data_IF_847494133621
#
_entry.id   IF_847494133621
#
_cell.length_a   1.000
_cell.length_b   1.000
_cell.length_c   1.000
_cell.angle_alpha   90.00
_cell.angle_beta   90.00
_cell.angle_gamma   90.00
#
_symmetry.space_group_name_H-M   'P 1'
#
loop_
_entity.id
_entity.type
_entity.pdbx_description
1 polymer ?
#
# COMPACT_ATOMS: atom_id res chain seq x y z
N UNK A 1 26.40 -6.29 7.11
CA UNK A 1 25.54 -7.41 6.61
C UNK A 1 25.55 -8.91 6.52
N UNK A 2 24.90 -9.87 7.00
CA UNK A 2 25.00 -10.81 7.52
C UNK A 2 26.06 -12.01 5.92
N UNK A 3 26.90 -13.06 6.73
CA UNK A 3 27.43 -13.59 5.45
C UNK A 3 26.75 -15.00 5.18
N UNK A 4 27.01 -15.64 3.81
CA UNK A 4 26.69 -17.05 3.55
C UNK A 4 27.57 -17.68 4.05
N UNK A 5 26.95 -19.02 4.52
CA UNK A 5 27.50 -20.26 5.09
C UNK A 5 27.94 -21.14 4.05
N UNK A 6 27.47 -21.63 3.09
CA UNK A 6 27.57 -22.72 2.48
C UNK A 6 25.98 -23.99 2.65
N UNK A 7 25.56 -23.23 3.97
CA UNK A 7 24.29 -24.10 4.51
C UNK A 7 22.78 -24.70 3.44
N UNK A 8 23.25 -23.80 2.10
CA UNK A 8 21.97 -23.88 1.47
C UNK A 8 22.42 -24.52 0.08
N UNK A 9 23.86 -24.87 0.25
CA UNK A 9 24.28 -25.59 -0.85
C UNK A 9 23.76 -27.19 -1.25
N UNK A 10 22.91 -26.57 -2.64
CA UNK A 10 22.02 -27.82 -3.25
C UNK A 10 20.53 -27.74 -2.66
N UNK A 11 20.36 -26.92 -1.93
CA UNK A 11 18.90 -26.33 -1.45
C UNK A 11 18.09 -26.25 -2.88
N UNK A 12 16.67 -26.79 -3.06
CA UNK A 12 15.90 -26.20 -3.74
C UNK A 12 14.61 -25.50 -3.40
N UNK A 13 14.94 -24.33 -3.43
CA UNK A 13 13.72 -23.04 -3.27
C UNK A 13 12.72 -22.58 -3.89
N UNK A 14 11.92 -23.14 -3.68
CA UNK A 14 10.84 -22.21 -4.53
C UNK A 14 10.34 -21.15 -4.02
N UNK A 15 10.43 -20.19 -4.84
CA UNK A 15 10.07 -18.86 -4.75
C UNK A 15 8.98 -17.99 -5.63
N UNK A 16 7.46 -17.78 -4.89
CA UNK A 16 6.97 -16.85 -5.46
C UNK A 16 7.50 -15.59 -5.74
N UNK A 17 7.27 -15.16 -6.99
CA UNK A 17 7.29 -13.40 -7.25
C UNK A 17 8.97 -12.67 -7.20
N UNK A 18 9.47 -14.15 -7.56
CA UNK A 18 11.33 -14.08 -7.72
C UNK A 18 11.48 -13.16 -8.76
N UNK A 19 11.08 -12.37 -9.84
CA UNK A 19 11.44 -12.01 -10.97
C UNK A 19 11.97 -10.32 -10.94
N UNK A 20 11.69 -9.93 -9.34
CA UNK A 20 12.60 -8.70 -8.87
C UNK A 20 12.31 -8.52 -7.48
N UNK A 21 12.90 -7.49 -6.85
CA UNK A 21 12.92 -6.63 -5.45
C UNK A 21 13.47 -7.71 -4.30
N UNK A 22 12.02 -8.08 -3.35
CA UNK A 22 12.34 -9.00 -1.67
C UNK A 22 12.91 -10.47 -2.63
N UNK A 23 11.55 -10.55 -3.27
CA UNK A 23 12.01 -12.18 -3.84
C UNK A 23 13.19 -12.98 -4.69
N UNK A 24 13.71 -11.73 -5.95
CA UNK A 24 14.87 -11.92 -6.33
C UNK A 24 15.97 -12.06 -5.08
N UNK A 25 16.29 -11.14 -4.09
CA UNK A 25 17.48 -10.76 -3.50
C UNK A 25 17.49 -12.18 -2.04
N UNK A 26 16.21 -12.97 -2.05
CA UNK A 26 16.54 -13.63 -1.24
C UNK A 26 16.82 -14.86 -2.06
N UNK A 27 16.02 -14.43 -3.46
CA UNK A 27 17.09 -15.60 -4.43
C UNK A 27 18.64 -15.75 -4.64
N UNK A 28 19.24 -14.31 -4.92
CA UNK A 28 20.21 -14.55 -4.93
C UNK A 28 21.30 -14.82 -3.97
N UNK A 29 20.81 -14.52 -2.87
CA UNK A 29 21.31 -14.51 -1.39
C UNK A 29 21.47 -15.70 -0.97
N UNK A 30 20.73 -17.53 -1.89
CA UNK A 30 20.96 -18.40 -1.64
C UNK A 30 21.29 -19.04 -2.36
N UNK A 31 21.44 -18.05 -3.66
CA UNK A 31 22.14 -18.64 -5.27
C UNK A 31 23.62 -18.93 -4.59
N UNK A 32 24.31 -17.52 -4.11
CA UNK A 32 25.85 -17.54 -3.57
C UNK A 32 26.08 -18.75 -2.39
N UNK A 33 25.31 -19.56 -1.61
CA UNK A 33 25.49 -21.13 -0.93
C UNK A 33 25.64 -21.86 -2.02
N UNK A 34 25.54 -21.83 -3.30
CA UNK A 34 25.12 -22.76 -4.22
C UNK A 34 23.92 -23.35 -4.68
N UNK A 35 22.47 -22.83 -4.03
CA UNK A 35 21.22 -23.70 -3.89
C UNK A 35 20.51 -23.29 -5.33
N UNK A 36 19.51 -24.39 -5.53
CA UNK A 36 18.59 -24.33 -6.56
C UNK A 36 17.69 -23.43 -6.35
N UNK A 37 16.83 -22.76 -7.34
CA UNK A 37 15.79 -21.81 -7.24
C UNK A 37 14.79 -22.16 -7.92
N UNK A 38 13.53 -21.89 -7.86
CA UNK A 38 12.49 -22.24 -8.88
C UNK A 38 11.93 -20.85 -8.77
N UNK A 39 12.09 -20.21 -9.86
CA UNK A 39 11.40 -18.73 -10.04
C UNK A 39 9.76 -18.81 -10.29
N UNK A 40 9.32 -18.60 -9.55
CA UNK A 40 7.90 -18.65 -9.90
C UNK A 40 6.95 -17.30 -10.10
N UNK A 41 6.66 -16.89 -11.32
CA UNK A 41 6.29 -15.65 -11.23
C UNK A 41 5.81 -15.64 -12.70
N UNK A 42 4.65 -14.28 -12.72
CA UNK A 42 4.48 -14.33 -14.42
C UNK A 42 4.73 -13.18 -15.69
N UNK A 43 6.00 -12.47 -14.96
CA UNK A 43 6.29 -12.07 -16.32
C UNK A 43 8.09 -12.88 -16.73
N UNK A 44 7.50 -12.70 -18.14
CA UNK A 44 8.39 -13.74 -19.34
C UNK A 44 8.52 -12.54 -19.72
N UNK A 45 7.58 -11.68 -20.42
CA UNK A 45 8.21 -10.58 -21.33
C UNK A 45 8.16 -9.07 -20.66
N UNK A 46 9.40 -8.58 -21.46
CA UNK A 46 9.50 -7.41 -20.31
C UNK A 46 8.67 -6.45 -20.53
N UNK A 47 8.41 -5.67 -19.25
CA UNK A 47 7.09 -5.04 -18.73
C UNK A 47 7.64 -3.52 -18.75
N UNK A 48 6.87 -2.46 -19.60
CA UNK A 48 7.57 -1.49 -19.94
C UNK A 48 7.38 -0.49 -18.45
N UNK A 49 6.87 -0.66 -17.35
CA UNK A 49 7.19 -0.08 -15.91
C UNK A 49 7.60 -0.83 -14.98
N UNK A 50 7.90 -2.12 -15.45
CA UNK A 50 9.02 -3.06 -13.84
C UNK A 50 9.92 -3.44 -14.64
N UNK A 51 11.04 -3.73 -14.40
CA UNK A 51 11.91 -4.34 -14.53
C UNK A 51 12.20 -5.48 -14.27
N UNK A 52 13.27 -6.21 -15.01
CA UNK A 52 13.74 -7.67 -15.14
C UNK A 52 12.14 -8.91 -15.59
N UNK A 53 12.60 -9.92 -15.75
CA UNK A 53 11.95 -10.82 -16.07
C UNK A 53 12.33 -12.32 -15.24
N UNK A 54 11.65 -13.12 -14.87
CA UNK A 54 11.87 -14.77 -14.68
C UNK A 54 13.30 -15.16 -15.35
N UNK A 55 13.76 -14.32 -16.52
CA UNK A 55 14.32 -14.95 -17.44
C UNK A 55 15.79 -14.23 -16.71
N UNK A 56 16.17 -12.99 -16.83
CA UNK A 56 16.60 -11.80 -16.09
C UNK A 56 17.04 -12.42 -14.99
N UNK A 57 15.93 -12.79 -13.79
CA UNK A 57 16.14 -13.39 -12.40
C UNK A 57 16.83 -14.56 -13.03
N UNK A 58 16.67 -15.22 -13.56
CA UNK A 58 17.70 -17.09 -13.61
C UNK A 58 19.13 -16.84 -13.87
N UNK A 59 19.44 -15.49 -15.20
CA UNK A 59 20.81 -15.49 -15.19
C UNK A 59 21.71 -14.89 -14.12
N UNK A 60 20.84 -13.79 -13.44
CA UNK A 60 21.68 -13.43 -12.11
C UNK A 60 21.47 -14.30 -11.44
N UNK A 61 21.23 -15.38 -10.91
CA UNK A 61 20.58 -16.27 -10.11
C UNK A 61 22.01 -17.38 -10.19
N UNK A 62 21.94 -17.84 -11.86
CA UNK A 62 23.54 -18.46 -12.10
C UNK A 62 24.64 -17.83 -11.88
N UNK A 63 24.76 -16.59 -12.62
CA UNK A 63 25.85 -15.61 -12.40
C UNK A 63 26.07 -15.88 -10.64
N UNK A 64 25.42 -15.64 -9.88
CA UNK A 64 25.41 -15.49 -8.61
C UNK A 64 26.24 -17.17 -8.07
N UNK A 65 26.14 -18.06 -8.41
CA UNK A 65 26.75 -19.66 -8.34
C UNK A 65 25.82 -20.44 -8.22
N UNK A 66 24.07 -20.16 -8.01
CA UNK A 66 23.43 -20.82 -7.68
C UNK A 66 22.81 -21.62 -9.50
N UNK A 67 21.22 -22.41 -9.59
CA UNK A 67 21.01 -23.13 -10.18
C UNK A 67 19.64 -22.38 -10.85
N UNK A 68 19.20 -22.36 -11.81
CA UNK A 68 17.66 -21.77 -12.11
C UNK A 68 17.12 -22.35 -12.55
N UNK A 69 15.56 -22.38 -12.07
CA UNK A 69 14.33 -22.62 -12.76
C UNK A 69 13.47 -21.86 -12.92
N UNK A 70 13.13 -21.28 -14.42
CA UNK A 70 12.15 -19.99 -14.64
C UNK A 70 10.78 -20.79 -14.71
N UNK A 71 9.89 -20.28 -14.16
CA UNK A 71 8.37 -20.66 -14.34
C UNK A 71 7.64 -19.67 -14.25
N UNK A 72 6.66 -19.77 -15.52
CA UNK A 72 5.38 -18.77 -16.22
C UNK A 72 4.51 -19.21 -14.70
N UNK A 73 4.19 -18.43 -13.74
CA UNK A 73 3.23 -18.50 -13.12
C UNK A 73 2.47 -17.26 -12.30
N UNK A 74 1.22 -17.32 -12.67
CA UNK A 74 0.34 -16.50 -11.73
C UNK A 74 -0.50 -17.83 -10.18
N UNK A 75 0.42 -17.28 -9.31
CA UNK A 75 -0.40 -17.96 -8.56
C UNK A 75 -1.86 -17.84 -8.17
N UNK A 76 -2.82 -17.39 -8.49
CA UNK A 76 -4.09 -17.61 -8.64
C UNK A 76 -4.67 -19.23 -9.46
N UNK A 77 -3.41 -19.37 -10.26
CA UNK A 77 -4.07 -20.73 -11.37
C UNK A 77 -3.07 -22.03 -10.33
N UNK A 78 -4.20 -22.82 -10.54
CA UNK A 78 -3.38 -23.84 -9.00
C UNK A 78 -2.51 -24.89 -10.03
N UNK A 79 -3.09 -24.57 -11.81
CA UNK A 79 -2.27 -25.78 -13.04
C UNK A 79 -1.17 -25.29 -12.98
N UNK A 80 -1.12 -23.78 -13.18
CA UNK A 80 0.73 -23.61 -13.17
C UNK A 80 1.84 -23.74 -11.65
N UNK A 81 0.86 -23.59 -10.87
CA UNK A 81 1.53 -23.56 -9.73
C UNK A 81 1.81 -25.32 -9.89
N UNK A 82 0.85 -26.40 -10.25
CA UNK A 82 1.48 -27.70 -9.64
C UNK A 82 2.37 -28.15 -11.30
N UNK A 83 2.37 -27.75 -12.12
CA UNK A 83 3.52 -27.64 -13.32
C UNK A 83 4.40 -26.79 -12.85
N UNK A 84 4.90 -25.85 -12.48
CA UNK A 84 5.97 -25.58 -11.45
C UNK A 84 6.38 -26.96 -10.68
N UNK A 85 5.62 -26.77 -9.90
CA UNK A 85 6.05 -27.64 -8.63
C UNK A 85 6.86 -29.37 -8.97
N UNK A 86 6.10 -29.87 -10.42
CA UNK A 86 6.42 -30.73 -11.33
C UNK A 86 7.95 -31.18 -11.70
N UNK A 87 7.93 -29.79 -12.34
CA UNK A 87 9.11 -29.29 -12.81
C UNK A 87 10.49 -29.26 -12.22
N UNK A 88 9.92 -28.58 -10.65
CA UNK A 88 11.31 -28.55 -9.86
C UNK A 88 11.60 -29.54 -9.48
N UNK A 89 10.48 -30.34 -9.44
CA UNK A 89 10.94 -31.84 -8.55
C UNK A 89 11.68 -32.61 -9.77
N UNK A 90 11.30 -32.23 -10.88
CA UNK A 90 12.16 -33.11 -12.17
C UNK A 90 13.14 -33.11 -12.77
N UNK A 91 13.69 -31.50 -12.00
CA UNK A 91 14.98 -31.19 -12.08
C UNK A 91 15.42 -31.27 -11.51
N UNK A 92 15.31 -30.85 -10.09
CA UNK A 92 15.94 -31.00 -8.82
C UNK A 92 15.86 -31.83 -7.81
N UNK A 93 14.96 -32.95 -8.26
CA UNK A 93 14.55 -34.21 -7.22
C UNK A 93 13.60 -33.64 -6.09
N UNK A 94 13.90 -32.07 -5.68
CA UNK A 94 12.67 -32.26 -4.85
C UNK A 94 12.61 -30.83 -4.66
N UNK A 95 12.06 -30.07 -2.80
CA UNK A 95 11.83 -28.77 -3.06
C UNK A 95 12.13 -29.15 -1.41
N UNK A 96 13.02 -28.29 -0.97
CA UNK A 96 13.13 -28.27 0.81
C UNK A 96 13.01 -27.00 1.26
N UNK A 97 12.61 -25.71 0.33
CA UNK A 97 12.14 -24.78 1.06
C UNK A 97 11.47 -23.95 0.41
N UNK A 98 9.83 -23.64 0.70
CA UNK A 98 9.20 -22.46 -0.35
C UNK A 98 9.62 -20.97 0.67
N UNK A 99 8.97 -19.93 -0.31
CA UNK A 99 9.32 -18.78 0.33
C UNK A 99 7.48 -17.91 -0.55
N UNK A 100 6.62 -17.61 0.00
CA UNK A 100 5.48 -16.95 -0.58
C UNK A 100 5.51 -15.42 -0.04
N UNK A 101 6.59 -14.91 -1.24
CA UNK A 101 6.50 -13.62 -1.47
C UNK A 101 5.99 -13.03 -2.79
N UNK A 102 5.23 -13.67 -3.40
CA UNK A 102 4.17 -13.02 -4.02
C UNK A 102 2.92 -11.92 -3.84
N UNK A 103 2.96 -11.13 -3.60
CA UNK A 103 1.82 -10.37 -3.22
C UNK A 103 1.36 -8.81 -4.16
N UNK A 104 0.06 -8.41 -3.38
CA UNK A 104 -0.76 -7.67 -4.38
C UNK A 104 -1.00 -6.42 -3.51
N UNK A 105 -0.93 -4.89 -3.31
CA UNK A 105 -1.53 -4.21 -2.57
C UNK A 105 -2.12 -3.22 -3.09
N UNK A 106 -3.25 -2.58 -2.58
CA UNK A 106 -4.20 -1.71 -2.49
C UNK A 106 -4.30 -1.10 -1.18
N UNK A 107 -4.24 0.13 -1.32
CA UNK A 107 -4.34 0.88 0.11
C UNK A 107 -5.72 1.93 -0.32
N UNK A 108 -7.05 1.20 -0.32
CA UNK A 108 -8.15 2.02 -0.41
C UNK A 108 -8.92 1.49 0.68
N UNK A 109 -9.82 2.32 1.22
CA UNK A 109 -11.08 1.76 2.29
C UNK A 109 -12.18 1.17 1.37
N UNK A 110 -12.80 1.14 2.46
CA UNK A 110 -14.30 0.28 1.67
C UNK A 110 -14.73 0.14 0.43
N UNK A 111 -15.40 1.75 0.60
CA UNK A 111 -16.36 2.12 -0.72
C UNK A 111 -15.38 2.36 -1.88
N UNK A 112 -14.01 2.95 -1.61
CA UNK A 112 -12.99 3.19 -2.71
C UNK A 112 -12.50 1.63 -3.86
N UNK A 113 -12.25 0.41 -2.46
CA UNK A 113 -11.84 -0.79 -3.44
C UNK A 113 -12.96 -1.34 -3.82
N UNK A 114 -12.64 -0.99 -5.79
CA UNK A 114 -13.39 -2.11 -6.09
C UNK A 114 -13.20 -3.62 -6.19
N UNK A 115 -14.35 -4.53 -6.37
CA UNK A 115 -14.10 -5.62 -5.48
C UNK A 115 -12.84 -6.64 -6.51
N UNK A 116 -12.60 -6.26 -8.20
CA UNK A 116 -11.67 -6.85 -8.70
C UNK A 116 -10.27 -6.56 -7.76
N UNK A 117 -10.39 -5.64 -7.35
CA UNK A 117 -8.83 -5.63 -6.74
C UNK A 117 -8.77 -6.49 -4.85
N UNK A 118 -10.17 -6.21 -4.65
CA UNK A 118 -10.17 -7.28 -3.68
C UNK A 118 -9.92 -8.83 -3.76
N UNK A 119 -10.31 -9.18 -4.81
CA UNK A 119 -9.97 -10.51 -5.79
C UNK A 119 -8.65 -10.97 -5.98
N UNK A 120 -7.93 -9.89 -6.14
CA UNK A 120 -6.96 -9.53 -6.56
C UNK A 120 -5.48 -9.58 -5.40
N UNK A 121 -6.11 -9.15 -4.17
CA UNK A 121 -5.45 -9.07 -3.22
C UNK A 121 -5.49 -10.61 -2.31
N UNK A 122 -6.44 -11.22 -1.68
CA UNK A 122 -6.86 -12.23 -1.65
C UNK A 122 -7.02 -13.98 -2.35
N UNK A 123 -6.88 -12.88 -3.33
CA UNK A 123 -6.27 -14.43 -4.71
C UNK A 123 -5.06 -14.50 -4.71
N UNK A 124 -4.11 -13.38 -4.30
CA UNK A 124 -2.58 -13.18 -4.91
C UNK A 124 -1.96 -13.54 -3.17
N UNK A 125 -2.38 -13.23 -2.16
CA UNK A 125 -1.96 -13.07 -1.06
C UNK A 125 -2.08 -14.22 -0.36
N UNK A 126 -3.53 -14.36 0.36
CA UNK A 126 -4.09 -15.10 0.87
C UNK A 126 -3.92 -16.70 0.39
N UNK A 127 -5.53 -17.23 -0.98
CA UNK A 127 -5.40 -17.90 -1.71
C UNK A 127 -3.79 -18.61 -2.39
N UNK A 128 -3.21 -17.53 -3.02
CA UNK A 128 -1.98 -18.01 -3.55
C UNK A 128 -1.19 -18.15 -2.75
N UNK A 129 -0.91 -17.77 -1.57
CA UNK A 129 0.05 -18.71 0.00
C UNK A 129 -0.65 -19.71 0.04
N UNK A 130 -1.68 -20.32 0.77
CA UNK A 130 -2.22 -21.00 0.65
C UNK A 130 -2.60 -22.48 -0.16
N UNK A 131 -2.28 -22.09 -0.98
CA UNK A 131 -2.53 -23.14 -2.16
C UNK A 131 -0.92 -23.84 -3.02
N UNK A 132 -0.06 -22.54 -2.82
CA UNK A 132 1.25 -22.93 -3.02
C UNK A 132 2.07 -24.05 -2.30
N UNK A 133 1.60 -23.31 -0.73
CA UNK A 133 2.03 -24.29 0.28
C UNK A 133 1.42 -25.60 0.00
N UNK A 134 0.12 -25.59 0.16
CA UNK A 134 -0.84 -27.17 0.06
C UNK A 134 0.19 -27.95 -1.26
N UNK A 135 0.40 -27.61 -2.03
CA UNK A 135 1.05 -28.43 -3.18
C UNK A 135 2.54 -28.82 -3.00
N UNK A 136 3.55 -27.54 -2.42
CA UNK A 136 4.60 -27.63 -2.09
C UNK A 136 4.85 -28.74 -0.87
N UNK A 137 3.81 -29.14 0.04
CA UNK A 137 3.99 -29.52 1.44
C UNK A 137 4.72 -31.48 1.15
N UNK A 138 4.28 -31.57 -0.34
CA UNK A 138 4.36 -33.66 -0.02
C UNK A 138 5.68 -33.28 -0.30
N UNK A 139 6.50 -32.42 -0.60
CA UNK A 139 7.87 -32.42 -0.72
C UNK A 139 8.92 -32.22 -0.09
N UNK A 140 8.16 -31.33 0.71
CA UNK A 140 8.88 -30.60 1.57
C UNK A 140 9.29 -31.58 2.89
N UNK A 141 7.63 -32.75 3.23
CA UNK A 141 8.18 -33.45 4.23
C UNK A 141 8.98 -34.71 3.70
N UNK A 142 9.60 -34.44 2.58
CA UNK A 142 10.45 -35.60 2.20
C UNK A 142 12.11 -34.66 2.37
N UNK A 143 12.40 -33.45 3.10
CA UNK A 143 13.55 -32.57 3.04
C UNK A 143 13.30 -33.15 4.71
N UNK A 144 15.51 -32.91 4.24
CA UNK A 144 15.92 -32.87 5.40
C UNK A 144 15.68 -31.71 6.96
N UNK A 145 15.60 -30.60 6.10
CA UNK A 145 15.32 -29.25 6.95
C UNK A 145 13.90 -28.35 6.09
N UNK A 146 13.06 -29.08 6.26
CA UNK A 146 12.34 -28.22 5.42
C UNK A 146 11.74 -26.65 5.73
N UNK A 147 11.64 -25.96 5.28
CA UNK A 147 11.03 -24.57 5.37
C UNK A 147 9.62 -24.29 4.52
N UNK A 148 8.73 -23.23 5.13
CA UNK A 148 7.89 -22.42 4.61
C UNK A 148 8.17 -20.95 5.24
N UNK A 149 8.56 -20.23 4.55
CA UNK A 149 8.45 -18.64 5.29
C UNK A 149 7.06 -17.48 4.18
N UNK A 150 6.56 -17.11 4.75
CA UNK A 150 6.00 -16.35 4.54
C UNK A 150 6.28 -15.19 4.71
N UNK A 151 6.33 -13.91 3.63
CA UNK A 151 6.72 -12.70 3.61
C UNK A 151 4.98 -12.11 3.85
N UNK A 152 5.31 -12.02 5.61
CA UNK A 152 3.95 -11.27 5.98
C UNK A 152 4.41 -11.15 7.13
N UNK A 153 2.99 -9.97 7.84
CA UNK A 153 3.49 -9.09 9.52
C UNK A 153 3.17 -10.09 10.51
N UNK A 154 3.52 -9.67 11.47
CA UNK A 154 2.85 -10.59 12.67
C UNK A 154 1.32 -9.70 12.48
N UNK A 155 0.45 -10.20 13.60
CA UNK A 155 -0.75 -10.48 13.60
C UNK A 155 -1.44 -9.24 14.52
N UNK A 156 -1.15 -8.27 14.14
CA UNK A 156 -1.35 -6.68 14.89
C UNK A 156 -3.24 -6.24 15.21
N UNK A 157 -3.73 -6.96 16.60
CA UNK A 157 -5.44 -6.72 15.97
C UNK A 157 -5.97 -5.15 16.08
N UNK A 158 -4.64 -4.25 16.40
CA UNK A 158 -4.76 -2.96 16.81
C UNK A 158 -6.48 -2.55 15.44
N UNK A 159 -6.96 -1.87 16.15
CA UNK A 159 -8.02 -1.34 14.60
C UNK A 159 -7.56 -0.12 14.19
N UNK A 160 -6.41 0.62 14.22
CA UNK A 160 -5.67 1.66 13.42
C UNK A 160 -5.28 0.59 12.24
N UNK A 161 -4.67 -0.79 12.67
CA UNK A 161 -4.50 -1.86 11.16
C UNK A 161 -5.41 -2.16 9.94
N UNK A 162 -6.72 -1.79 10.39
CA UNK A 162 -7.67 -2.20 9.35
C UNK A 162 -8.64 -1.01 8.82
N UNK A 163 -8.62 0.03 10.21
CA UNK A 163 -9.68 1.86 9.94
C UNK A 163 -9.22 2.14 8.23
N UNK A 164 -8.01 2.24 7.37
CA UNK A 164 -7.80 3.07 6.00
C UNK A 164 -7.43 1.96 4.91
N UNK A 165 -7.38 0.56 4.64
CA UNK A 165 -7.35 -0.52 3.71
C UNK A 165 -7.51 -1.50 4.48
N UNK A 166 -8.70 -2.22 5.03
CA UNK A 166 -9.46 -3.52 5.65
C UNK A 166 -9.04 -4.67 4.76
N UNK A 167 -9.28 -4.62 3.08
CA UNK A 167 -9.15 -5.33 2.05
C UNK A 167 -7.48 -5.75 2.47
N UNK A 168 -6.87 -4.66 2.30
CA UNK A 168 -5.60 -5.53 1.79
C UNK A 168 -4.74 -5.95 3.53
N UNK A 169 -5.07 -5.33 4.29
CA UNK A 169 -5.36 -5.98 6.02
C UNK A 169 -5.18 -7.48 6.05
N UNK A 170 -6.85 -7.65 5.69
CA UNK A 170 -6.80 -9.14 5.19
C UNK A 170 -6.21 -9.92 4.65
N UNK A 171 -5.93 -9.50 3.76
CA UNK A 171 -4.82 -10.10 2.79
C UNK A 171 -4.02 -10.47 3.51
N UNK A 172 -3.21 -9.75 3.58
CA UNK A 172 -1.50 -9.84 4.39
C UNK A 172 -1.63 -10.38 5.87
N UNK A 173 -2.92 -10.12 6.55
CA UNK A 173 -3.10 -11.06 7.77
C UNK A 173 -3.65 -12.75 7.40
N UNK A 174 -4.11 -12.72 6.32
CA UNK A 174 -4.26 -14.28 5.64
C UNK A 174 -3.35 -14.65 5.82
N UNK A 175 -2.43 -14.46 5.07
CA UNK A 175 -1.14 -15.05 5.21
C UNK A 175 -0.56 -15.05 6.01
N UNK A 176 -0.32 -14.33 7.57
CA UNK A 176 -0.13 -15.14 8.74
C UNK A 176 -0.89 -15.93 9.39
N UNK A 177 -2.03 -16.24 9.31
CA UNK A 177 -2.86 -16.65 9.75
C UNK A 177 -2.49 -18.17 9.37
N UNK A 178 -2.31 -18.36 7.90
CA UNK A 178 -1.54 -19.56 7.48
C UNK A 178 -0.12 -20.25 8.05
N UNK A 179 0.92 -19.34 8.52
CA UNK A 179 2.02 -19.42 9.39
C UNK A 179 1.23 -20.20 10.80
N UNK A 180 0.43 -19.23 11.81
CA UNK A 180 -0.33 -20.16 12.80
C UNK A 180 -0.70 -21.56 12.36
N UNK A 181 -1.73 -21.48 11.52
CA UNK A 181 -2.34 -23.27 11.15
C UNK A 181 -1.30 -24.18 10.83
N UNK A 182 -0.18 -23.87 10.09
CA UNK A 182 0.82 -24.96 9.30
C UNK A 182 1.84 -25.30 10.21
N UNK A 183 2.28 -24.16 10.94
CA UNK A 183 3.32 -24.21 12.23
C UNK A 183 2.95 -25.77 12.94
N UNK A 184 1.73 -25.22 13.50
CA UNK A 184 1.53 -26.98 14.30
C UNK A 184 0.48 -28.06 13.20
N UNK A 185 0.08 -27.56 12.22
CA UNK A 185 -0.42 -28.63 11.63
C UNK A 185 1.17 -29.94 11.09
N UNK A 186 1.78 -29.30 11.20
CA UNK A 186 3.52 -29.65 10.59
C UNK A 186 4.36 -29.83 11.71
N UNK A 187 4.01 -29.32 13.18
CA UNK A 187 4.94 -29.39 13.67
C UNK A 187 5.70 -30.60 13.96
N UNK A 188 6.75 -30.14 14.11
CA UNK A 188 8.22 -31.35 14.05
C UNK A 188 8.71 -31.58 12.68
N UNK A 189 8.07 -31.11 11.64
CA UNK A 189 8.18 -32.05 10.59
C UNK A 189 8.45 -30.86 9.23
N UNK A 190 7.48 -29.28 9.36
CA UNK A 190 8.13 -28.19 8.57
C UNK A 190 8.35 -27.15 9.30
N UNK A 191 9.47 -26.41 9.08
CA UNK A 191 9.26 -25.14 9.89
C UNK A 191 8.09 -24.15 9.08
N UNK A 192 7.74 -23.65 9.90
CA UNK A 192 6.68 -22.63 9.12
C UNK A 192 6.56 -21.66 9.83
N UNK A 193 6.74 -20.06 9.28
CA UNK A 193 7.38 -18.64 9.77
C UNK A 193 6.89 -17.66 9.06
N UNK A 194 6.70 -16.56 9.41
CA UNK A 194 6.58 -15.60 8.73
C UNK A 194 8.33 -14.49 8.86
N UNK A 195 8.02 -13.50 8.17
CA UNK A 195 9.41 -12.45 8.19
C UNK A 195 8.36 -11.30 7.81
N UNK A 196 8.54 -10.36 8.38
CA UNK A 196 8.41 -8.64 8.16
C UNK A 196 9.07 -8.25 8.15
N UNK A 197 9.61 -6.50 7.34
CA UNK A 197 10.67 -5.59 7.20
C UNK A 197 9.95 -4.98 8.44
N UNK A 198 11.05 -4.09 9.41
CA UNK A 198 10.88 -3.07 10.34
C UNK A 198 10.65 -1.94 9.81
N UNK A 199 11.21 -1.67 8.60
CA UNK A 199 10.94 -0.25 7.72
C UNK A 199 10.43 -0.61 5.82
N UNK A 200 9.85 0.12 5.49
CA UNK A 200 10.02 0.25 4.12
C UNK A 200 11.58 -0.32 3.21
N UNK A 201 10.85 -1.01 2.50
CA UNK A 201 12.34 -1.45 1.57
C UNK A 201 11.80 -1.23 -0.05
N UNK A 202 13.31 -0.73 -0.27
CA UNK A 202 13.38 -0.05 -2.14
C UNK A 202 13.13 -1.17 -2.62
N UNK A 203 11.84 -1.05 -3.37
CA UNK A 203 11.59 -1.20 -4.66
C UNK A 203 10.50 -0.94 -5.78
N UNK A 204 10.62 -1.49 -6.87
CA UNK A 204 9.72 -0.59 -7.61
C UNK A 204 8.25 -0.43 -7.44
N UNK A 205 8.04 -1.55 -6.60
CA UNK A 205 6.46 -1.43 -6.42
C UNK A 205 6.18 -0.30 -4.70
N UNK A 206 7.52 -0.08 -4.23
CA UNK A 206 7.33 0.99 -3.01
C UNK A 206 7.67 2.56 -4.08
N UNK A 207 8.27 2.43 -4.80
CA UNK A 207 8.86 3.64 -5.86
C UNK A 207 7.17 3.97 -6.23
N UNK A 208 6.65 2.93 -6.73
CA UNK A 208 5.28 3.57 -7.31
C UNK A 208 4.38 3.79 -6.42
N UNK A 209 4.90 3.39 -5.25
CA UNK A 209 3.33 3.82 -3.98
C UNK A 209 4.18 4.81 -2.87
N UNK A 210 5.36 4.97 -2.64
CA UNK A 210 5.63 6.05 -2.01
C UNK A 210 6.14 7.57 -3.16
N UNK A 211 6.12 7.42 -4.03
CA UNK A 211 6.68 8.05 -5.58
C UNK A 211 8.11 9.13 -5.49
N UNK A 212 8.21 9.88 -5.98
CA UNK A 212 9.75 10.53 -5.53
C UNK A 212 10.01 11.10 -4.64
N UNK A 213 11.35 10.63 -4.37
CA UNK A 213 12.13 10.27 -2.96
C UNK A 213 11.59 9.44 -1.89
N UNK A 214 10.86 8.36 -1.97
CA UNK A 214 10.47 7.90 -1.22
C UNK A 214 11.90 6.83 -0.78
N UNK A 215 12.61 6.35 -1.44
CA UNK A 215 13.92 5.40 -1.70
C UNK A 215 14.70 5.73 -0.28
N UNK A 216 15.28 7.37 -0.40
CA UNK A 216 15.91 7.80 0.98
C UNK A 216 14.94 7.53 1.90
N UNK A 217 14.14 6.97 2.42
CA UNK A 217 13.78 6.32 3.62
C UNK A 217 13.81 4.91 3.98
N UNK A 218 13.83 4.11 2.76
CA UNK A 218 13.84 2.92 2.49
C UNK A 218 15.39 2.07 2.79
N UNK A 219 15.37 1.00 3.67
CA UNK A 219 15.97 -0.30 3.52
C UNK A 219 16.69 -0.32 2.32
N UNK A 220 17.48 -1.12 1.88
CA UNK A 220 17.92 -2.02 0.42
C UNK A 220 17.30 -3.72 0.92
N UNK A 221 17.28 -3.94 -0.09
CA UNK A 221 16.25 -5.53 -0.26
C UNK A 221 17.27 -6.58 0.96
N UNK A 222 18.47 -6.60 0.58
CA UNK A 222 19.50 -7.51 1.23
C UNK A 222 19.09 -7.50 2.74
N UNK A 223 18.72 -6.67 3.38
CA UNK A 223 18.10 -6.52 5.23
C UNK A 223 16.74 -7.71 5.10
N UNK A 224 16.13 -7.98 4.34
CA UNK A 224 15.04 -8.83 4.29
C UNK A 224 15.69 -10.45 3.35
N UNK A 225 16.82 -10.04 2.76
CA UNK A 225 17.95 -11.48 2.25
C UNK A 225 18.50 -11.62 3.49
N UNK A 226 18.60 -10.93 4.18
CA UNK A 226 19.93 -12.03 4.90
C UNK A 226 19.32 -12.53 5.88
N UNK A 227 18.24 -11.46 6.44
CA UNK A 227 17.19 -12.42 7.75
C UNK A 227 16.00 -13.17 7.12
N UNK A 228 16.14 -13.86 5.97
CA UNK A 228 15.41 -14.69 5.33
C UNK A 228 16.38 -15.96 5.45
N UNK A 229 17.57 -15.93 5.16
CA UNK A 229 18.47 -16.44 4.97
C UNK A 229 19.40 -16.89 6.37
N UNK A 230 19.01 -16.23 7.30
CA UNK A 230 19.57 -16.44 8.84
C UNK A 230 17.78 -17.73 9.55
N UNK A 231 16.80 -17.36 8.78
CA UNK A 231 15.65 -18.07 9.17
C UNK A 231 15.57 -19.41 8.76
N UNK A 232 16.05 -19.43 7.12
CA UNK A 232 15.76 -20.90 6.15
C UNK A 232 17.12 -21.48 6.73
N UNK A 233 18.28 -21.30 7.61
CA UNK A 233 19.03 -22.02 8.14
C UNK A 233 19.23 -22.31 9.45
N UNK A 234 18.14 -22.20 9.92
CA UNK A 234 17.63 -22.68 11.48
C UNK A 234 16.57 -24.21 11.68
N UNK A 235 16.97 -24.88 12.44
CA UNK A 235 16.18 -26.23 12.58
C UNK A 235 14.63 -26.64 12.18
N UNK A 236 14.61 -26.90 12.01
CA UNK A 236 12.54 -27.43 11.99
C UNK A 236 11.84 -27.02 12.84
N UNK A 237 12.41 -27.47 14.35
CA UNK A 237 11.57 -26.53 15.56
C UNK A 237 11.78 -25.08 15.58
N UNK A 238 12.39 -24.46 14.96
CA UNK A 238 12.15 -23.10 14.60
C UNK A 238 11.35 -22.77 14.16
N UNK A 239 9.74 -22.98 14.64
CA UNK A 239 8.26 -22.86 13.99
C UNK A 239 7.34 -21.59 14.81
N UNK A 240 6.45 -21.73 13.73
CA UNK A 240 5.51 -20.52 14.32
C UNK A 240 5.85 -19.37 14.74
N UNK A 241 7.37 -18.29 13.97
CA UNK A 241 7.62 -17.25 14.49
C UNK A 241 7.16 -16.00 13.41
N UNK A 242 6.64 -15.34 14.68
CA UNK A 242 6.54 -13.85 13.26
C UNK A 242 7.62 -13.08 13.44
N UNK A 243 8.68 -13.08 12.29
CA UNK A 243 10.21 -12.29 12.45
C UNK A 243 10.23 -11.04 11.93
N UNK A 244 11.05 -10.09 12.55
CA UNK A 244 11.28 -8.87 12.08
C UNK A 244 13.00 -8.81 12.26
N UNK A 245 13.34 -8.32 10.73
CA UNK A 245 14.33 -8.34 9.82
C UNK A 245 15.57 -8.18 10.75
N UNK A 246 15.40 -6.65 11.59
CA UNK A 246 16.31 -6.13 12.21
C UNK A 246 16.57 -7.08 13.85
N UNK A 247 15.36 -7.09 14.12
CA UNK A 247 15.49 -7.85 15.71
C UNK A 247 16.30 -9.55 15.58
N UNK A 248 16.34 -10.31 14.36
CA UNK A 248 16.41 -11.18 14.16
C UNK A 248 18.12 -11.05 13.63
N UNK A 249 18.36 -10.30 12.68
CA UNK A 249 20.25 -9.59 12.46
C UNK A 249 20.51 -9.53 13.68
N UNK A 250 20.21 -8.16 14.30
CA UNK A 250 20.60 -8.47 15.63
C UNK A 250 21.05 -9.30 16.56
N UNK A 251 20.41 -10.39 16.37
CA UNK A 251 20.54 -11.92 17.32
C UNK A 251 21.51 -12.60 16.20
N UNK A 252 21.96 -12.47 15.24
CA UNK A 252 23.01 -13.28 14.47
C UNK A 252 24.04 -12.50 14.83
N UNK A 253 24.04 -11.34 15.25
CA UNK A 253 25.53 -10.47 15.25
C UNK A 253 25.76 -9.36 14.67
N UNK A 254 24.61 -8.82 13.88
CA UNK A 254 24.55 -7.89 13.41
C UNK A 254 24.50 -6.11 13.71
N UNK A 255 25.69 -5.65 13.82
CA UNK A 255 25.72 -4.53 14.86
C UNK A 255 25.06 -3.21 13.45
N UNK A 256 25.71 -2.72 12.51
CA UNK A 256 25.70 -1.92 11.38
C UNK A 256 24.44 -2.22 10.73
N UNK A 257 23.29 -1.49 11.13
CA UNK A 257 22.19 -1.48 10.11
C UNK A 257 22.21 -0.38 9.15
N UNK A 258 23.12 0.75 9.13
CA UNK A 258 23.29 1.54 8.49
C UNK A 258 23.55 1.43 6.83
N UNK A 259 24.60 -0.08 6.67
CA UNK A 259 25.26 -0.76 5.39
C UNK A 259 23.88 -0.84 4.48
N UNK A 260 22.44 -1.29 5.37
CA UNK A 260 21.27 -1.68 5.10
C UNK A 260 20.45 -0.45 4.47
N UNK A 261 20.55 0.36 4.70
CA UNK A 261 19.78 2.08 4.87
C UNK A 261 20.07 2.48 2.77
N UNK A 262 19.51 2.78 2.34
CA UNK A 262 19.58 3.16 0.80
C UNK A 262 20.05 4.84 1.00
N UNK A 263 19.96 5.62 1.96
CA UNK A 263 20.82 6.90 2.07
C UNK A 263 21.21 6.53 3.87
N UNK A 264 22.25 6.33 3.94
CA UNK A 264 23.00 6.27 5.61
C UNK A 264 22.45 7.48 6.38
N UNK A 265 22.32 7.36 7.77
CA UNK A 265 21.81 8.37 8.18
C UNK A 265 20.17 9.28 7.75
N UNK A 266 19.53 8.68 7.06
CA UNK A 266 18.13 9.51 6.73
C UNK A 266 17.26 8.55 7.23
N UNK A 267 16.26 9.26 7.64
CA UNK A 267 14.99 8.85 8.86
C UNK A 267 14.59 7.68 7.72
N UNK A 268 14.22 6.85 8.51
CA UNK A 268 13.25 5.86 7.33
C UNK A 268 11.94 5.52 7.80
N UNK A 269 11.24 5.31 6.99
CA UNK A 269 9.73 4.79 6.93
C UNK A 269 9.44 3.79 7.56
N UNK A 270 9.16 3.58 8.74
CA UNK A 270 8.64 2.34 9.32
C UNK A 270 7.50 1.71 8.65
N UNK A 271 7.96 0.07 8.46
CA UNK A 271 6.68 -0.78 7.92
C UNK A 271 5.07 -0.70 8.31
N UNK A 272 4.57 -0.93 7.41
CA UNK A 272 2.60 -1.50 8.18
C UNK A 272 2.76 -2.73 9.50
N UNK A 273 1.87 -2.42 10.32
CA UNK A 273 1.18 -3.45 11.40
C UNK A 273 2.35 -3.69 11.89
N UNK A 274 3.36 -2.38 12.51
CA UNK A 274 4.42 -2.60 14.05
C UNK A 274 4.02 -1.51 14.50
N UNK A 275 3.57 -1.65 15.64
CA UNK A 275 3.36 -0.83 17.07
C UNK A 275 2.04 -0.10 17.13
N UNK A 276 1.79 0.50 18.04
CA UNK A 276 0.79 0.92 18.20
C UNK A 276 0.55 2.33 18.75
N UNK A 277 1.63 3.65 18.04
CA UNK A 277 1.29 4.72 17.67
C UNK A 277 1.85 5.65 16.84
N UNK A 278 0.89 5.74 15.58
CA UNK A 278 0.86 6.13 14.43
C UNK A 278 0.97 7.67 14.53
N UNK A 279 0.37 8.50 15.79
CA UNK A 279 0.96 10.06 16.01
C UNK A 279 2.25 10.51 16.57
N UNK A 280 2.99 9.27 16.99
CA UNK A 280 4.83 9.61 17.51
C UNK A 280 5.23 9.32 16.16
N UNK A 281 4.72 8.08 14.92
CA UNK A 281 5.73 8.21 13.62
C UNK A 281 5.37 9.47 12.40
N UNK A 282 4.22 10.22 12.72
CA UNK A 282 3.88 11.41 11.73
C UNK A 282 4.77 12.30 12.58
N UNK A 283 4.86 12.63 13.23
CA UNK A 283 5.60 13.75 13.95
C UNK A 283 7.22 13.55 13.95
N UNK A 284 7.70 12.39 13.74
CA UNK A 284 9.00 11.84 13.82
C UNK A 284 9.38 12.16 12.26
N UNK A 285 8.52 11.95 11.38
CA UNK A 285 8.97 12.15 9.88
C UNK A 285 9.05 13.55 9.39
N UNK A 286 7.78 13.84 10.46
CA UNK A 286 7.73 15.90 9.94
C UNK A 286 9.10 16.67 10.09
N UNK A 287 9.52 16.26 11.48
CA UNK A 287 10.43 16.55 11.93
C UNK A 287 12.03 16.11 11.44
N UNK A 288 11.89 15.40 10.66
CA UNK A 288 12.86 15.13 9.74
C UNK A 288 12.67 15.93 8.23
N UNK A 289 11.77 16.09 7.81
CA UNK A 289 11.51 16.69 6.38
C UNK A 289 11.03 15.57 5.23
N UNK A 290 10.32 14.41 5.83
CA UNK A 290 9.77 13.32 5.39
C UNK A 290 8.19 13.66 5.47
N UNK A 291 7.43 13.19 4.46
CA UNK A 291 5.86 13.22 4.24
C UNK A 291 5.57 11.82 4.27
N UNK A 292 5.31 11.58 5.30
CA UNK A 292 4.24 9.94 5.74
C UNK A 292 3.65 9.71 3.93
N UNK A 293 3.96 8.80 3.27
CA UNK A 293 3.85 8.15 2.37
C UNK A 293 1.93 7.55 2.66
N UNK A 294 2.18 7.28 3.95
CA UNK A 294 0.36 6.97 4.98
C UNK A 294 -0.15 8.33 5.53
N UNK A 295 -0.41 9.43 4.52
CA UNK A 295 -1.06 10.26 4.79
C UNK A 295 -2.63 9.54 5.15
N UNK A 296 -3.30 8.72 6.14
CA UNK A 296 -4.70 8.67 6.03
C UNK A 296 -5.06 9.59 5.30
N UNK A 297 -5.57 8.97 4.21
CA UNK A 297 -6.72 9.51 3.46
C UNK A 297 -7.78 9.41 4.25
N UNK A 298 -8.41 11.03 5.22
CA UNK A 298 -9.61 10.39 5.42
C UNK A 298 -10.66 10.00 4.42
N UNK A 299 -11.27 8.91 4.20
CA UNK A 299 -12.32 8.40 3.58
C UNK A 299 -12.57 9.20 2.92
N UNK A 300 -12.63 9.02 1.16
CA UNK A 300 -13.30 9.72 0.24
C UNK A 300 -14.53 10.71 0.35
N UNK A 301 -15.17 10.68 1.52
CA UNK A 301 -16.05 12.09 1.39
C UNK A 301 -15.30 13.41 1.68
N UNK A 302 -13.92 13.34 1.88
CA UNK A 302 -12.79 14.58 2.63
C UNK A 302 -11.61 14.76 1.10
N UNK A 303 -11.72 15.19 0.11
CA UNK A 303 -10.86 15.65 -0.15
C UNK A 303 -10.52 17.35 0.40
N UNK A 304 -9.95 17.55 1.27
CA UNK A 304 -9.41 19.21 1.65
C UNK A 304 -9.35 19.51 0.59
N UNK A 305 -9.77 20.84 -0.39
CA UNK A 305 -9.93 21.18 -1.64
C UNK A 305 -8.73 22.20 -1.17
N UNK A 306 -7.67 21.91 -1.91
CA UNK A 306 -6.02 22.52 -2.02
C UNK A 306 -6.34 24.17 -2.72
N UNK A 307 -5.70 25.19 -1.90
CA UNK A 307 -5.78 26.41 -3.06
C UNK A 307 -6.63 27.75 -2.36
N UNK A 308 -6.64 28.96 -2.54
CA UNK A 308 -7.13 29.91 -1.56
C UNK A 308 -8.97 29.35 -1.73
N UNK A 309 -9.40 29.12 -2.92
CA UNK A 309 -11.06 28.79 -3.44
C UNK A 309 -11.34 27.36 -2.47
N UNK A 310 -10.16 26.15 -2.56
CA UNK A 310 -10.60 25.27 -1.88
C UNK A 310 -10.47 25.41 0.31
N UNK A 311 -10.06 26.45 0.65
CA UNK A 311 -9.61 26.75 1.83
C UNK A 311 -10.72 27.36 2.45
N UNK A 312 -11.69 27.86 1.36
CA UNK A 312 -12.77 28.47 1.52
C UNK A 312 -14.16 27.60 1.28
N UNK A 313 -13.76 26.26 0.80
CA UNK A 313 -14.93 25.17 1.02
C UNK A 313 -14.67 24.24 2.17
N UNK A 314 -13.36 24.58 2.71
CA UNK A 314 -13.29 23.46 3.72
C UNK A 314 -13.94 24.17 4.95
N UNK A 315 -13.39 25.78 4.85
CA UNK A 315 -14.19 26.59 6.03
C UNK A 315 -15.36 26.33 5.76
N UNK A 316 -16.88 26.15 4.63
CA UNK A 316 -17.59 25.71 4.61
C UNK A 316 -18.42 24.72 5.18
N UNK A 317 -17.38 23.61 4.86
CA UNK A 317 -17.63 22.58 5.02
C UNK A 317 -18.28 21.94 6.45
N UNK A 318 -17.15 22.69 7.81
CA UNK A 318 -17.79 22.39 9.34
C UNK A 318 -19.14 22.90 9.36
N UNK A 319 -19.76 23.75 8.67
CA UNK A 319 -20.87 24.58 9.01
C UNK A 319 -22.11 23.67 8.00
N UNK A 320 -21.90 22.90 6.78
CA UNK A 320 -23.05 22.49 6.66
C UNK A 320 -23.68 20.76 7.93
N UNK A 321 -25.03 20.77 7.66
CA UNK A 321 -25.66 20.34 8.74
C UNK A 321 -27.32 20.22 7.90
N UNK A 322 -28.18 19.15 8.17
CA UNK A 322 -28.96 18.25 8.08
C UNK A 322 -30.55 20.05 7.76
N UNK A 323 -30.13 20.62 8.85
CA UNK A 323 -31.30 21.92 8.92
C UNK A 323 -30.97 22.98 8.04
N UNK A 324 -29.34 23.31 7.34
CA UNK A 324 -28.94 24.21 6.40
C UNK A 324 -29.36 23.73 5.00
N UNK A 325 -29.86 22.48 4.92
CA UNK A 325 -30.44 21.61 3.72
C UNK A 325 -31.98 21.41 3.51
N UNK A 326 -32.48 21.28 4.59
CA UNK A 326 -34.18 21.47 5.46
C UNK A 326 -34.70 23.00 4.67
N UNK A 327 -33.93 24.29 5.27
CA UNK A 327 -34.29 25.78 5.10
C UNK A 327 -33.89 26.18 3.64
N UNK A 328 -32.61 25.47 3.05
CA UNK A 328 -32.33 26.13 1.62
C UNK A 328 -32.45 25.42 0.72
N UNK A 329 -33.37 24.20 0.32
CA UNK A 329 -33.43 22.99 -0.32
C UNK A 329 -32.82 24.00 -2.11
N UNK A 330 -31.69 24.09 -2.18
CA UNK A 330 -31.10 24.77 -3.45
C UNK A 330 -29.65 24.15 -3.88
N UNK A 331 -29.25 24.16 -5.20
CA UNK A 331 -28.13 23.74 -5.79
C UNK A 331 -27.30 24.90 -6.33
N UNK A 332 -26.26 25.05 -5.95
CA UNK A 332 -25.76 26.46 -6.30
C UNK A 332 -24.36 26.33 -7.07
N UNK A 333 -24.31 26.38 -8.49
CA UNK A 333 -22.73 26.09 -9.17
C UNK A 333 -22.11 27.93 -9.44
N UNK A 334 -20.58 27.80 -9.15
CA UNK A 334 -19.79 28.26 -9.42
C UNK A 334 -18.54 28.57 -10.18
N UNK A 335 -18.95 29.22 -11.37
CA UNK A 335 -17.54 29.08 -12.72
C UNK A 335 -16.76 30.31 -12.48
N UNK A 336 -15.91 30.17 -11.76
CA UNK A 336 -14.63 30.80 -11.55
C UNK A 336 -13.82 31.16 -12.50
N UNK A 337 -13.28 32.00 -12.75
CA UNK A 337 -12.15 32.73 -13.69
C UNK A 337 -10.98 33.55 -12.72
N UNK A 338 -10.32 33.64 -13.92
CA UNK A 338 -8.66 34.26 -13.50
C UNK A 338 -7.73 33.96 -12.66
N UNK A 339 -7.14 34.39 -11.37
CA UNK A 339 -6.22 33.09 -11.09
C UNK A 339 -5.95 31.82 -10.27
N UNK A 340 -7.38 31.44 -10.13
CA UNK A 340 -7.87 30.16 -9.95
C UNK A 340 -8.93 29.90 -10.17
N UNK A 341 -8.96 29.56 -11.55
CA UNK A 341 -10.52 29.29 -12.26
C UNK A 341 -10.50 28.22 -12.38
N UNK A 342 -11.97 27.54 -12.25
CA UNK A 342 -12.80 26.12 -12.00
C UNK A 342 -14.27 26.17 -11.80
N UNK A 343 -14.91 24.83 -11.88
CA UNK A 343 -16.31 25.01 -11.22
C UNK A 343 -16.67 24.39 -10.29
N UNK A 344 -17.33 25.10 -9.28
CA UNK A 344 -17.18 24.71 -7.59
C UNK A 344 -19.15 24.40 -7.54
N UNK A 345 -19.75 23.52 -6.41
CA UNK A 345 -20.93 23.90 -6.08
C UNK A 345 -20.87 23.72 -4.66
N UNK A 346 -21.90 23.67 -4.29
CA UNK A 346 -23.25 23.66 -3.06
C UNK A 346 -24.29 23.05 -3.38
N UNK A 347 -24.55 21.85 -2.99
CA UNK A 347 -25.99 21.11 -3.01
C UNK A 347 -26.11 21.14 -1.74
N UNK A 348 -27.81 22.14 -1.43
CA UNK A 348 -28.19 21.91 -0.25
C UNK A 348 -29.78 21.41 -0.24
N UNK A 349 -29.96 20.69 -1.29
CA UNK A 349 -31.38 19.97 -1.95
C UNK A 349 -31.11 18.57 -1.67
N UNK A 350 -30.28 17.98 -1.49
CA UNK A 350 -30.11 16.61 -2.02
C UNK A 350 -29.43 16.27 -0.63
N UNK A 351 -30.20 14.77 -0.22
CA UNK A 351 -29.40 14.08 0.90
C UNK A 351 -29.09 14.90 2.26
N UNK A 352 -27.70 14.43 2.75
CA UNK A 352 -27.25 15.39 3.71
C UNK A 352 -26.53 16.63 3.47
N UNK A 353 -26.58 17.28 2.42
CA UNK A 353 -26.15 18.30 1.34
C UNK A 353 -24.34 17.88 1.06
N UNK A 354 -23.93 18.55 -0.15
CA UNK A 354 -22.74 18.36 -0.42
C UNK A 354 -21.90 19.52 -1.00
N UNK A 355 -20.60 19.53 -1.39
CA UNK A 355 -20.14 20.53 -2.03
C UNK A 355 -18.55 19.65 -3.03
N UNK A 356 -18.39 20.88 -3.60
CA UNK A 356 -17.54 20.05 -4.84
C UNK A 356 -16.42 20.86 -5.35
N UNK A 357 -15.94 20.22 -5.97
CA UNK A 357 -15.14 21.23 -7.32
C UNK A 357 -15.63 20.36 -8.69
N UNK A 358 -16.12 20.81 -9.43
CA UNK A 358 -16.57 20.47 -10.44
C UNK A 358 -18.24 20.47 -10.80
N UNK A 359 -18.53 20.05 -11.80
CA UNK A 359 -20.09 20.29 -11.86
C UNK A 359 -20.75 19.54 -10.72
N UNK A 360 -22.06 20.15 -10.29
CA UNK A 360 -22.99 19.41 -9.47
C UNK A 360 -23.38 18.22 -9.59
N UNK A 361 -23.67 17.38 -8.76
CA UNK A 361 -24.31 16.01 -9.08
C UNK A 361 -25.90 15.86 -9.08
N UNK A 362 -26.15 17.10 -9.52
CA UNK A 362 -27.54 17.14 -10.19
C UNK A 362 -28.11 18.94 -10.61
N UNK A 363 -29.13 18.99 -11.63
CA UNK A 363 -29.07 20.69 -12.37
C UNK A 363 -29.06 21.26 -11.17
N UNK A 364 -28.11 22.75 -11.41
CA UNK A 364 -27.94 23.72 -10.76
C UNK A 364 -29.05 24.52 -10.60
N UNK A 365 -29.82 24.79 -9.70
CA UNK A 365 -30.70 25.68 -9.78
C UNK A 365 -30.17 27.33 -10.01
N UNK A 366 -29.29 27.45 -9.17
CA UNK A 366 -28.60 29.17 -9.00
C UNK A 366 -26.96 28.70 -9.98
N UNK A 367 -26.58 29.43 -11.08
CA UNK A 367 -25.37 29.60 -11.58
C UNK A 367 -24.68 30.64 -11.61
N UNK A 368 -23.65 31.27 -10.84
CA UNK A 368 -22.78 31.65 -10.41
C UNK A 368 -21.49 32.39 -11.27
N UNK A 369 -21.52 33.06 -12.17
CA UNK A 369 -19.92 33.46 -13.27
C UNK A 369 -19.56 34.82 -12.14
N UNK A 370 -18.24 34.71 -11.88
CA UNK A 370 -17.11 35.56 -11.38
C UNK A 370 -16.12 35.32 -11.04
N UNK A 371 -14.81 36.22 -10.90
CA UNK A 371 -13.52 35.98 -10.89
C UNK A 371 -13.56 35.18 -9.37
N UNK A 372 -12.07 34.22 -9.75
CA UNK A 372 -11.81 33.45 -8.03
C UNK A 372 -11.36 34.84 -7.02
N UNK A 373 -10.95 35.71 -7.07
CA UNK A 373 -11.24 37.19 -6.29
C UNK A 373 -12.20 37.34 -5.67
N UNK A 374 -13.55 37.71 -6.25
CA UNK A 374 -14.47 37.98 -5.63
C UNK A 374 -14.93 37.26 -5.12
N UNK A 375 -14.98 35.91 -5.67
CA UNK A 375 -15.35 34.71 -4.98
C UNK A 375 -14.70 34.40 -3.30
N UNK A 376 -13.45 35.20 -3.38
CA UNK A 376 -13.55 35.10 -1.83
C UNK A 376 -13.69 36.30 -1.03
N UNK A 377 -13.76 37.21 -1.50
CA UNK A 377 -14.02 38.09 -0.79
C UNK A 377 -15.60 38.12 -0.25
N UNK A 378 -16.31 37.77 -0.86
CA UNK A 378 -17.32 37.01 -0.85
C UNK A 378 -18.04 36.40 0.20
N UNK A 379 -16.78 35.27 0.24
CA UNK A 379 -17.24 34.54 1.41
C UNK A 379 -16.23 34.68 2.55
N UNK A 380 -15.53 35.50 2.89
CA UNK A 380 -14.90 36.34 3.37
C UNK A 380 -16.00 37.42 4.57
N UNK A 381 -16.36 37.64 3.47
CA UNK A 381 -17.27 38.91 4.37
C UNK A 381 -16.66 40.07 3.69
N UNK A 382 -15.42 40.34 3.20
CA UNK A 382 -15.34 41.53 2.73
C UNK A 382 -16.03 42.46 1.71
N UNK A 383 -16.73 41.41 0.77
CA UNK A 383 -17.61 41.74 -0.34
C UNK A 383 -19.26 41.53 -0.09
N UNK A 384 -20.38 41.95 -0.27
CA UNK A 384 -21.28 41.38 -0.26
C UNK A 384 -21.77 40.87 -1.50
N UNK A 385 -22.40 39.52 -1.35
CA UNK A 385 -22.90 39.36 -2.91
C UNK A 385 -24.09 40.36 -3.81
N UNK A 386 -24.75 41.04 -2.92
CA UNK A 386 -25.72 42.24 -3.65
C UNK A 386 -24.65 43.18 -4.49
N UNK A 387 -23.89 43.74 -3.40
CA UNK A 387 -22.71 44.61 -4.43
C UNK A 387 -21.77 43.76 -5.25
N UNK A 388 -21.07 42.97 -5.16
CA UNK A 388 -21.20 42.06 -6.34
C UNK A 388 -21.44 42.15 -7.77
N UNK A 389 -23.12 41.58 -7.64
CA UNK A 389 -23.77 41.89 -8.30
C UNK A 389 -24.49 42.95 -9.26
N UNK A 390 -24.30 43.72 -8.48
CA UNK A 390 -24.37 45.49 -8.56
C UNK A 390 -23.68 45.92 -9.82
N UNK A 391 -22.29 46.04 -9.23
CA UNK A 391 -21.11 46.05 -9.96
C UNK A 391 -20.62 44.92 -10.95
N UNK A 392 -21.19 44.39 -11.50
CA UNK A 392 -21.06 43.63 -12.72
C UNK A 392 -19.83 42.35 -12.15
N UNK A 393 -19.45 42.57 -11.23
CA UNK A 393 -18.60 41.06 -10.89
C UNK A 393 -19.07 39.69 -10.48
N UNK A 394 -20.24 39.64 -10.36
CA UNK A 394 -21.07 38.50 -10.25
C UNK A 394 -22.15 38.53 -11.06
N UNK A 395 -22.29 37.57 -12.44
CA UNK A 395 -23.13 37.31 -12.66
C UNK A 395 -23.96 36.03 -12.68
N UNK A 396 -25.45 36.32 -12.07
CA UNK A 396 -26.04 35.17 -11.61
C UNK A 396 -27.05 34.84 -12.79
N UNK A 397 -27.71 33.45 -13.09
CA UNK A 397 -28.40 32.84 -13.69
C UNK A 397 -29.11 31.73 -13.14
N UNK A 398 -30.47 31.49 -13.25
CA UNK A 398 -31.40 30.61 -12.60
C UNK A 398 -32.34 31.43 -11.22
N UNK A 399 -32.74 30.56 -10.33
CA UNK A 399 -33.81 31.08 -9.38
C UNK A 399 -33.02 32.00 -8.37
N UNK A 400 -33.94 33.20 -8.59
CA UNK A 400 -33.07 34.45 -7.54
C UNK A 400 -33.29 34.71 -6.36
N UNK A 401 -34.57 34.12 -5.96
CA UNK A 401 -35.07 34.08 -4.55
C UNK A 401 -33.79 32.87 -3.96
N UNK A 402 -33.41 31.86 -4.28
CA UNK A 402 -32.52 30.67 -3.82
C UNK A 402 -31.01 31.63 -4.14
N UNK A 403 -30.58 32.40 -5.10
CA UNK A 403 -29.61 33.18 -4.48
C UNK A 403 -29.29 34.25 -3.61
N UNK A 404 -30.69 34.83 -2.92
CA UNK A 404 -30.34 35.72 -1.84
C UNK A 404 -30.51 34.91 -1.11
N UNK A 405 -31.10 33.57 -0.69
CA UNK A 405 -30.72 32.32 0.71
C UNK A 405 -29.37 32.51 0.48
N UNK A 406 -28.57 32.57 -0.47
CA UNK A 406 -27.51 31.90 -0.20
C UNK A 406 -26.39 33.24 0.46
N UNK A 407 -26.74 34.59 0.42
CA UNK A 407 -26.49 35.21 0.81
C UNK A 407 -26.49 35.46 2.45
N UNK A 408 -27.80 35.00 2.83
CA UNK A 408 -27.77 34.86 4.34
C UNK A 408 -27.13 33.39 4.87
N UNK A 409 -27.04 32.41 3.90
CA UNK A 409 -26.31 31.53 4.60
C UNK A 409 -24.69 32.15 4.36
N UNK A 410 -24.19 32.73 3.76
CA UNK A 410 -22.80 32.97 3.98
C UNK A 410 -22.62 34.17 5.35
N UNK A 411 -23.90 35.07 5.53
CA UNK A 411 -23.78 35.87 6.98
C UNK A 411 -23.61 35.11 7.97
N UNK A 412 -24.45 34.22 8.11
CA UNK A 412 -24.40 33.27 9.14
C UNK A 412 -22.96 32.41 9.69
N UNK A 413 -22.50 31.96 7.96
CA UNK A 413 -21.14 30.97 8.28
C UNK A 413 -20.01 32.22 9.19
N UNK A 414 -19.99 33.60 8.36
CA UNK A 414 -19.13 34.25 9.15
C UNK A 414 -19.21 35.02 10.50
N UNK A 415 -20.85 34.65 10.69
CA UNK A 415 -20.87 35.04 11.91
C UNK A 415 -20.49 33.48 13.14
N UNK A 416 -19.97 32.53 12.94
CA UNK A 416 -19.43 31.63 13.82
C UNK A 416 -18.07 31.52 13.73
N UNK A 417 -17.14 32.15 13.09
CA UNK A 417 -15.53 32.17 13.21
C UNK A 417 -15.59 33.15 14.55
N UNK A 418 -16.20 33.88 15.54
CA UNK A 418 -16.62 34.94 16.08
C UNK A 418 -16.62 34.47 17.81
#
# INVERSE_FOLDING_TARGET
MLQNTGKLAGRTLFITGASRGIGKAIALKAARDGANVVIAAKTAEAHPKLPGTIYTAAEEIEAAGGKALACIVDVRDERQISDAVESAVQKFGGIDILVNNASAINLTGTLETPMKKVDLMLGINLRGTYLTSKLCIPHLLKSKNPHILNLSPPLNLNPIWFKNHTAYTMAKYGMSMCVLGMAEEFRGSIAVNALWPRTAIQTAAMDMLGGAGISKQCRKVDIIADAAYAILTKPVNFTGQFVIDDELLAKEGVTDFESYAVVPGHPLLPDFFLEAEPDKLEKIMEDHGATPAFKSKNSSADAAFSGPIGETFNTMKGSLNAELVKTTQGVYQFDLSGEHPGVWYIDLKNGSGSMGSGEPPSKADVLMNLDSDTFIKMFTGSLKPTMAFMSGKLKIKGDMALALKLEKLMAMMNKSKL
#
